data_IF_175183414891
#
_entry.id   IF_175183414891
#
_cell.length_a   1.000
_cell.length_b   1.000
_cell.length_c   1.000
_cell.angle_alpha   90.00
_cell.angle_beta   90.00
_cell.angle_gamma   90.00
#
_symmetry.space_group_name_H-M   'P 1'
#
loop_
_entity.id
_entity.type
_entity.pdbx_description
1 polymer ?
#
# COMPACT_ATOMS: atom_id res chain seq x y z
N UNK A 1 -1.67 -76.31 -28.51
CA UNK A 1 -1.18 -74.77 -29.14
C UNK A 1 -2.30 -74.16 -27.51
N UNK A 2 -1.07 -73.68 -26.72
CA UNK A 2 -1.79 -72.79 -25.84
C UNK A 2 -1.49 -71.02 -26.08
N UNK A 3 -2.94 -70.46 -26.11
CA UNK A 3 -2.35 -68.91 -26.45
C UNK A 3 -2.62 -68.29 -25.30
N UNK A 4 -1.05 -68.00 -25.25
CA UNK A 4 -0.73 -66.65 -23.82
C UNK A 4 -1.37 -65.04 -23.96
N UNK A 5 -3.10 -64.91 -23.37
CA UNK A 5 -2.90 -63.61 -23.41
C UNK A 5 -2.19 -62.44 -22.44
N UNK A 6 -1.57 -62.07 -23.47
CA UNK A 6 -0.85 -61.05 -22.29
C UNK A 6 -1.78 -59.36 -22.26
N UNK A 7 -2.24 -59.07 -20.77
CA UNK A 7 -2.65 -58.22 -20.57
C UNK A 7 -2.34 -57.31 -20.62
N UNK A 8 -2.03 -55.77 -21.53
CA UNK A 8 -1.44 -54.71 -21.12
C UNK A 8 -2.44 -53.80 -19.95
N UNK A 9 -1.78 -54.03 -18.59
CA UNK A 9 -2.15 -52.95 -18.00
C UNK A 9 -2.14 -51.88 -17.76
N UNK A 10 -2.79 -50.77 -18.62
CA UNK A 10 -2.60 -49.43 -19.05
C UNK A 10 -2.60 -48.85 -17.22
N UNK A 11 -1.75 -48.04 -16.62
CA UNK A 11 -1.27 -47.59 -15.42
C UNK A 11 -1.31 -46.14 -15.87
N UNK A 12 -2.93 -45.20 -15.51
CA UNK A 12 -3.47 -44.18 -15.86
C UNK A 12 -2.87 -43.05 -14.69
N UNK A 13 -1.69 -42.90 -14.69
CA UNK A 13 -0.96 -41.47 -13.97
C UNK A 13 -2.14 -40.60 -14.24
N UNK A 14 -3.13 -40.53 -12.82
CA UNK A 14 -3.74 -39.41 -12.57
C UNK A 14 -2.96 -38.60 -11.98
N UNK A 15 -2.27 -37.37 -12.72
CA UNK A 15 -1.86 -36.21 -12.23
C UNK A 15 -2.99 -35.83 -11.52
N UNK A 16 -2.88 -34.99 -9.99
CA UNK A 16 -3.42 -34.24 -9.06
C UNK A 16 -4.07 -33.39 -10.29
N UNK A 17 -5.08 -32.93 -10.42
CA UNK A 17 -5.96 -31.87 -10.97
C UNK A 17 -5.99 -30.82 -9.94
N UNK A 18 -4.99 -29.35 -9.96
CA UNK A 18 -4.91 -28.78 -9.08
C UNK A 18 -6.50 -27.82 -8.88
N UNK A 19 -7.20 -27.88 -7.87
CA UNK A 19 -8.05 -27.69 -7.34
C UNK A 19 -8.08 -26.12 -7.68
N UNK A 20 -9.09 -25.61 -8.15
CA UNK A 20 -9.35 -24.22 -8.66
C UNK A 20 -10.69 -23.71 -8.42
N UNK A 21 -10.71 -22.54 -8.27
CA UNK A 21 -12.13 -21.61 -7.86
C UNK A 21 -11.97 -20.29 -8.87
N UNK A 22 -13.30 -19.67 -8.69
CA UNK A 22 -13.29 -18.47 -9.32
C UNK A 22 -13.46 -17.36 -8.15
N UNK A 23 -12.68 -16.20 -8.39
CA UNK A 23 -12.66 -15.16 -7.86
C UNK A 23 -13.15 -13.91 -8.64
N UNK A 24 -13.64 -12.93 -7.83
CA UNK A 24 -13.63 -11.68 -8.34
C UNK A 24 -12.81 -10.53 -8.20
N UNK A 25 -12.08 -10.24 -8.89
CA UNK A 25 -10.88 -9.12 -8.37
C UNK A 25 -11.82 -7.75 -8.36
N UNK A 26 -11.31 -6.43 -8.30
CA UNK A 26 -11.36 -4.94 -7.60
C UNK A 26 -11.37 -4.41 -8.94
N UNK A 27 -11.24 -4.95 -10.27
CA UNK A 27 -11.57 -4.18 -11.64
C UNK A 27 -12.90 -4.97 -11.81
N UNK A 28 -13.72 -6.12 -11.32
CA UNK A 28 -15.04 -6.90 -11.45
C UNK A 28 -14.40 -8.13 -12.72
N UNK A 29 -13.54 -8.54 -12.52
CA UNK A 29 -13.34 -9.83 -13.53
C UNK A 29 -13.09 -10.68 -13.10
N UNK A 30 -13.69 -11.73 -13.67
CA UNK A 30 -14.32 -13.38 -12.96
C UNK A 30 -12.56 -13.94 -13.24
N UNK A 31 -11.79 -14.35 -12.37
CA UNK A 31 -10.70 -14.98 -12.99
C UNK A 31 -10.55 -16.45 -11.76
N UNK A 32 -10.01 -17.33 -13.13
CA UNK A 32 -9.91 -18.65 -12.57
C UNK A 32 -8.40 -18.81 -11.47
N UNK A 33 -8.56 -19.31 -10.49
CA UNK A 33 -7.25 -19.15 -9.43
C UNK A 33 -7.07 -20.53 -8.92
N UNK A 34 -6.29 -21.05 -8.05
CA UNK A 34 -5.90 -22.38 -7.19
C UNK A 34 -6.73 -22.09 -6.07
N UNK A 35 -7.25 -23.28 -5.87
CA UNK A 35 -7.41 -22.83 -4.01
C UNK A 35 -6.88 -22.43 -2.98
N UNK A 36 -5.33 -23.11 -3.13
CA UNK A 36 -4.72 -22.21 -2.20
C UNK A 36 -3.45 -21.51 -3.19
N UNK A 37 -3.39 -19.80 -2.79
CA UNK A 37 -2.12 -19.33 -3.40
C UNK A 37 -0.92 -19.40 -2.62
N UNK A 38 -0.17 -19.92 -3.39
CA UNK A 38 1.04 -19.91 -3.00
C UNK A 38 2.67 -19.44 -3.48
N UNK A 39 2.41 -18.95 -4.71
CA UNK A 39 3.63 -18.23 -5.61
C UNK A 39 2.87 -17.24 -6.51
N UNK A 40 3.36 -16.12 -5.88
CA UNK A 40 2.64 -14.63 -6.16
C UNK A 40 3.59 -13.73 -6.73
N UNK A 41 3.25 -13.20 -8.40
CA UNK A 41 4.58 -12.12 -8.95
C UNK A 41 3.35 -11.17 -7.82
N UNK A 42 4.15 -9.82 -7.73
CA UNK A 42 3.17 -8.45 -7.06
C UNK A 42 3.70 -7.36 -7.79
N UNK A 43 3.24 -7.18 -9.31
CA UNK A 43 3.47 -5.97 -9.83
C UNK A 43 2.63 -4.77 -9.19
N UNK A 44 2.16 -4.21 -8.54
CA UNK A 44 1.48 -3.42 -7.18
C UNK A 44 2.58 -3.04 -6.51
N UNK A 45 3.51 -1.83 -6.21
CA UNK A 45 4.22 -2.00 -5.06
C UNK A 45 3.82 -1.49 -3.68
N UNK A 46 2.36 -0.80 -3.65
CA UNK A 46 1.95 -0.55 -2.69
C UNK A 46 1.11 -2.41 -1.87
N UNK A 47 0.37 -2.85 -2.75
CA UNK A 47 -0.35 -4.45 -2.28
C UNK A 47 1.08 -5.60 -1.49
N UNK A 48 2.59 -5.21 -1.83
CA UNK A 48 3.16 -5.81 -0.55
C UNK A 48 2.70 -6.24 0.57
N UNK A 49 2.20 -4.73 0.76
CA UNK A 49 1.90 -4.66 2.43
C UNK A 49 0.77 -5.28 2.99
N UNK A 50 -0.51 -5.19 1.88
CA UNK A 50 -1.46 -6.22 1.99
C UNK A 50 -1.03 -7.48 2.18
N UNK A 51 -0.29 -8.17 0.99
CA UNK A 51 -0.14 -9.76 1.12
C UNK A 51 0.86 -9.63 2.77
N UNK A 52 2.00 -8.98 3.23
CA UNK A 52 2.19 -9.26 4.32
C UNK A 52 1.43 -8.89 5.51
N UNK A 53 0.40 -8.26 5.75
CA UNK A 53 -0.57 -7.79 6.62
C UNK A 53 -1.82 -9.15 6.65
N UNK A 54 -1.50 -9.93 5.28
CA UNK A 54 -2.81 -11.25 5.46
C UNK A 54 -1.59 -12.42 5.42
N UNK A 55 -0.56 -12.34 5.75
CA UNK A 55 0.36 -13.39 6.36
C UNK A 55 1.22 -14.65 5.18
N UNK A 56 0.49 -13.53 3.69
CA UNK A 56 1.20 -14.21 2.60
C UNK A 56 2.64 -13.72 2.23
N UNK A 57 3.59 -12.80 2.82
CA UNK A 57 4.72 -12.15 2.32
C UNK A 57 5.66 -13.20 2.03
N UNK A 58 5.61 -13.98 2.06
CA UNK A 58 6.81 -15.50 2.02
C UNK A 58 6.54 -15.89 0.73
N UNK A 59 5.21 -15.62 -0.04
CA UNK A 59 5.05 -16.54 -0.86
C UNK A 59 4.77 -15.69 -2.19
N UNK A 60 5.82 -14.45 -2.04
CA UNK A 60 6.07 -13.41 -3.07
C UNK A 60 6.98 -13.93 -3.96
N UNK A 61 7.53 -14.29 -4.82
CA UNK A 61 8.36 -14.85 -5.48
C UNK A 61 8.59 -13.98 -6.44
N UNK A 62 8.38 -13.27 -7.48
CA UNK A 62 8.67 -11.89 -7.86
C UNK A 62 8.16 -10.56 -7.26
N UNK A 63 8.77 -9.58 -7.71
CA UNK A 63 8.67 -8.44 -6.87
C UNK A 63 9.27 -6.92 -7.50
N UNK A 64 8.52 -5.82 -7.66
CA UNK A 64 8.54 -4.58 -8.36
C UNK A 64 9.34 -4.01 -7.16
N UNK A 65 9.09 -4.07 -6.14
CA UNK A 65 9.47 -3.19 -4.64
C UNK A 65 11.48 -3.88 -4.72
N UNK A 66 12.14 -2.94 -4.72
CA UNK A 66 13.67 -3.18 -4.09
C UNK A 66 13.89 -2.55 -2.54
N UNK A 67 14.90 -3.26 -1.88
CA UNK A 67 15.10 -3.30 -0.85
C UNK A 67 15.99 -1.42 -0.52
N UNK A 68 16.73 -0.99 -1.42
CA UNK A 68 17.06 0.23 -1.80
C UNK A 68 15.83 1.79 -1.09
N UNK A 69 14.52 1.26 -1.93
CA UNK A 69 13.48 1.83 -1.65
C UNK A 69 12.81 1.47 -0.63
N UNK A 70 12.36 0.27 -0.68
CA UNK A 70 11.66 -0.26 0.30
C UNK A 70 12.24 -0.80 1.88
N UNK A 71 13.72 -0.33 2.25
CA UNK A 71 14.07 -1.25 2.98
C UNK A 71 13.85 -1.84 5.11
N UNK A 72 12.51 -1.40 5.29
CA UNK A 72 11.61 -1.90 6.17
C UNK A 72 11.23 -3.52 5.81
N UNK A 73 10.39 -3.20 4.65
CA UNK A 73 9.73 -4.20 3.56
C UNK A 73 10.70 -5.22 3.90
N UNK A 74 12.00 -5.07 3.20
CA UNK A 74 12.94 -5.90 3.72
C UNK A 74 13.15 -6.53 4.41
N UNK A 75 13.24 -5.99 5.40
CA UNK A 75 13.88 -6.19 7.37
C UNK A 75 12.73 -7.02 7.71
N UNK A 76 11.90 -6.80 7.39
CA UNK A 76 10.32 -7.35 7.87
C UNK A 76 10.19 -8.65 6.99
N UNK A 77 10.06 -8.54 6.07
CA UNK A 77 9.72 -9.88 4.85
C UNK A 77 11.82 -10.17 4.11
N UNK A 78 12.38 -11.10 4.38
CA UNK A 78 13.48 -10.61 3.69
C UNK A 78 13.56 -12.11 3.19
N UNK A 79 12.29 -13.14 2.76
CA UNK A 79 12.35 -13.11 1.69
C UNK A 79 12.47 -12.59 0.25
N UNK A 80 12.09 -11.78 0.11
CA UNK A 80 11.94 -10.88 -0.85
C UNK A 80 13.38 -10.59 -1.72
N UNK A 81 14.47 -10.75 -1.19
CA UNK A 81 15.63 -11.06 -1.83
C UNK A 81 15.86 -11.93 -2.31
N UNK A 82 15.13 -12.89 -2.45
CA UNK A 82 15.36 -14.20 -3.10
C UNK A 82 14.08 -14.16 -4.07
N UNK A 83 13.29 -13.26 -4.12
CA UNK A 83 12.06 -12.97 -5.15
C UNK A 83 13.06 -12.55 -6.48
N UNK A 84 12.68 -12.82 -7.63
CA UNK A 84 12.77 -11.70 -8.63
C UNK A 84 12.53 -10.51 -8.69
N UNK A 85 13.47 -9.78 -8.71
CA UNK A 85 13.27 -8.44 -8.33
C UNK A 85 13.07 -7.74 -9.87
N UNK A 86 12.47 -6.67 -10.27
CA UNK A 86 12.68 -6.39 -11.75
C UNK A 86 12.53 -4.51 -11.56
N UNK A 87 13.17 -4.14 -12.39
CA UNK A 87 13.40 -2.52 -12.80
C UNK A 87 12.18 -2.03 -13.60
N UNK A 88 11.02 -1.22 -12.96
CA UNK A 88 9.79 -1.29 -13.96
C UNK A 88 8.63 -1.68 -13.14
N UNK A 89 7.72 -1.95 -13.96
CA UNK A 89 6.15 -2.55 -14.01
C UNK A 89 5.60 -3.68 -14.22
N UNK A 90 6.33 -4.36 -15.00
CA UNK A 90 5.93 -5.48 -15.92
C UNK A 90 7.02 -6.40 -16.10
N UNK A 91 6.59 -7.92 -15.44
CA UNK A 91 7.19 -9.11 -15.72
C UNK A 91 7.74 -9.37 -16.76
N UNK A 92 8.48 -10.13 -17.22
CA UNK A 92 8.61 -11.16 -18.12
C UNK A 92 7.78 -12.83 -17.89
N UNK A 93 6.59 -12.82 -18.79
CA UNK A 93 6.27 -14.00 -18.59
C UNK A 93 6.86 -15.39 -18.30
N UNK A 94 7.81 -15.46 -19.48
CA UNK A 94 8.56 -16.61 -19.40
C UNK A 94 9.21 -17.09 -17.60
N UNK A 95 9.81 -15.48 -17.00
CA UNK A 95 10.45 -15.61 -15.85
C UNK A 95 9.42 -16.10 -15.06
N UNK A 96 8.27 -15.42 -14.98
CA UNK A 96 7.29 -15.66 -14.37
C UNK A 96 6.77 -17.38 -14.71
N UNK A 97 6.75 -18.05 -15.69
CA UNK A 97 6.45 -19.71 -15.72
C UNK A 97 7.41 -20.07 -15.29
N UNK A 98 8.93 -19.81 -15.35
CA UNK A 98 9.84 -20.53 -14.72
C UNK A 98 9.95 -20.41 -13.46
N UNK A 99 8.90 -19.92 -12.71
CA UNK A 99 9.18 -19.45 -11.16
C UNK A 99 7.92 -20.44 -10.48
N UNK A 100 7.68 -20.84 -11.53
CA UNK A 100 6.04 -21.32 -11.35
C UNK A 100 5.15 -20.18 -10.69
N UNK A 101 4.37 -19.38 -11.37
CA UNK A 101 4.13 -17.90 -10.49
C UNK A 101 2.10 -18.70 -10.48
N UNK A 102 1.38 -18.89 -9.80
CA UNK A 102 0.51 -19.14 -10.27
C UNK A 102 -0.82 -18.06 -10.01
N UNK A 103 -0.35 -16.41 -9.50
CA UNK A 103 -1.22 -15.74 -9.97
C UNK A 103 -0.11 -14.39 -9.81
N UNK A 104 -0.78 -13.52 -10.82
CA UNK A 104 -0.20 -11.82 -10.85
C UNK A 104 -0.96 -11.10 -10.47
N UNK A 105 -0.65 -9.99 -9.35
CA UNK A 105 -1.41 -8.98 -8.57
C UNK A 105 -0.85 -7.82 -9.59
N UNK A 106 -1.70 -6.69 -10.10
CA UNK A 106 -1.72 -5.50 -10.63
C UNK A 106 -2.35 -4.51 -10.10
N UNK A 107 -1.80 -3.35 -10.11
CA UNK A 107 -2.82 -2.17 -9.70
C UNK A 107 -3.83 -1.70 -11.69
N UNK A 108 -4.87 -1.76 -10.34
CA UNK A 108 -6.33 -1.30 -11.76
C UNK A 108 -5.20 -0.93 -13.00
N UNK A 109 -5.98 -1.34 -14.55
CA UNK A 109 -5.51 -0.56 -15.53
C UNK A 109 -3.62 -0.36 -15.65
N UNK A 110 -2.66 -0.59 -14.75
CA UNK A 110 -1.46 -1.07 -14.97
C UNK A 110 -0.63 -2.51 -15.12
N UNK A 111 0.06 -2.73 -16.06
CA UNK A 111 1.02 -3.46 -15.88
C UNK A 111 0.98 -3.96 -17.49
N UNK A 112 1.16 -5.63 -17.46
CA UNK A 112 0.81 -6.19 -19.00
C UNK A 112 -0.07 -7.33 -18.20
N UNK A 113 -1.21 -7.58 -18.23
CA UNK A 113 -2.22 -7.93 -17.81
C UNK A 113 -2.59 -8.68 -19.17
N UNK A 114 -2.56 -8.47 -20.10
CA UNK A 114 -3.08 -9.29 -21.29
C UNK A 114 -1.54 -10.32 -21.71
N UNK A 115 -0.13 -9.87 -21.68
CA UNK A 115 0.77 -10.92 -22.00
C UNK A 115 1.11 -11.67 -20.70
N UNK A 116 0.85 -11.49 -19.58
CA UNK A 116 0.42 -12.90 -18.56
C UNK A 116 -0.88 -13.87 -18.42
N UNK A 117 -1.77 -13.21 -18.51
CA UNK A 117 -2.99 -14.13 -19.42
C UNK A 117 -2.59 -14.47 -20.41
N UNK A 118 -2.11 -14.44 -21.87
CA UNK A 118 -1.83 -14.93 -23.12
C UNK A 118 -1.11 -16.38 -22.22
N UNK A 119 -0.15 -16.14 -21.64
CA UNK A 119 1.02 -16.87 -20.60
C UNK A 119 0.20 -17.94 -20.30
N UNK A 120 -0.95 -17.81 -20.07
CA UNK A 120 -1.89 -18.89 -19.17
C UNK A 120 -1.67 -18.57 -17.84
N UNK A 121 -0.92 -17.66 -17.18
CA UNK A 121 -0.89 -17.15 -15.60
C UNK A 121 -2.23 -16.23 -15.55
N UNK A 122 -2.94 -16.15 -14.22
CA UNK A 122 -3.66 -15.88 -13.78
C UNK A 122 -3.50 -14.76 -13.18
N UNK A 123 -4.31 -12.99 -13.67
CA UNK A 123 -4.37 -11.67 -13.25
C UNK A 123 -5.03 -11.21 -12.68
N UNK A 124 -4.55 -10.49 -11.51
CA UNK A 124 -5.78 -9.85 -10.54
C UNK A 124 -5.18 -8.17 -10.47
N UNK A 125 -6.31 -7.38 -10.74
CA UNK A 125 -6.14 -6.27 -11.18
C UNK A 125 -6.96 -5.51 -9.74
N UNK A 126 -5.85 -5.12 -8.88
CA UNK A 126 -6.15 -4.55 -7.96
C UNK A 126 -6.36 -3.35 -7.16
N UNK A 127 -7.48 -2.42 -6.92
CA UNK A 127 -7.07 -1.00 -6.60
C UNK A 127 -8.74 -0.89 -5.43
N UNK A 128 -7.76 0.88 -5.01
CA UNK A 128 -9.11 1.84 -4.01
C UNK A 128 -8.16 2.80 -4.02
N UNK A 129 -9.71 3.79 -3.47
CA UNK A 129 -9.13 4.93 -3.46
C UNK A 129 -9.76 5.79 -2.41
N UNK A 130 -10.50 5.27 -1.45
CA UNK A 130 -10.86 5.28 0.04
C UNK A 130 -10.75 3.95 0.73
N UNK A 131 -10.95 4.47 2.63
CA UNK A 131 -10.84 3.20 3.34
C UNK A 131 -12.03 2.22 3.31
N UNK A 132 -12.81 2.49 2.37
CA UNK A 132 -14.43 1.18 2.53
C UNK A 132 -13.66 0.39 1.15
N UNK A 133 -13.05 0.99 0.02
CA UNK A 133 -12.60 0.06 -1.23
C UNK A 133 -11.82 -0.35 -0.91
N UNK A 134 -10.53 0.12 0.51
CA UNK A 134 -9.56 -0.51 0.75
C UNK A 134 -9.68 -1.87 1.83
N UNK A 135 -11.15 -2.05 2.46
CA UNK A 135 -11.35 -3.06 3.35
C UNK A 135 -11.42 -3.58 2.33
N UNK A 136 -12.46 -3.44 1.00
CA UNK A 136 -12.82 -4.76 0.33
C UNK A 136 -11.90 -5.06 -0.49
N UNK A 137 -10.57 -4.27 -1.10
CA UNK A 137 -9.46 -5.00 -1.66
C UNK A 137 -8.90 -5.35 -0.51
N UNK A 138 -8.62 -5.72 0.78
CA UNK A 138 -8.00 -6.35 1.35
C UNK A 138 -8.79 -7.73 1.67
N UNK A 139 -10.15 -7.57 1.69
CA UNK A 139 -11.03 -9.11 1.88
C UNK A 139 -10.39 -9.51 0.41
N UNK A 140 -10.94 -9.06 -0.82
CA UNK A 140 -10.92 -9.96 -2.38
C UNK A 140 -9.80 -10.18 -2.07
N UNK A 141 -8.02 -9.69 -1.46
CA UNK A 141 -6.69 -10.39 -1.67
C UNK A 141 -6.82 -11.49 -0.83
N UNK A 142 -7.80 -11.69 0.18
CA UNK A 142 -7.93 -12.68 1.27
C UNK A 142 -8.45 -13.94 0.61
N UNK A 143 -9.32 -13.82 0.06
CA UNK A 143 -10.11 -14.35 -0.78
C UNK A 143 -9.30 -15.41 -1.71
N UNK A 144 -8.74 -14.38 -2.64
CA UNK A 144 -7.34 -15.12 -3.58
C UNK A 144 -6.66 -15.50 -3.14
N UNK A 145 -5.87 -15.39 -1.83
CA UNK A 145 -5.19 -16.36 -1.22
C UNK A 145 -5.72 -17.73 -0.73
N UNK A 146 -7.08 -17.56 -0.58
CA UNK A 146 -7.72 -19.27 -0.25
C UNK A 146 -7.38 -19.79 0.92
N UNK A 147 -6.63 -19.22 2.05
CA UNK A 147 -5.96 -19.65 3.20
C UNK A 147 -7.16 -18.81 4.61
N UNK A 148 -7.34 -20.01 5.31
CA UNK A 148 -8.22 -19.62 6.69
C UNK A 148 -7.50 -18.24 7.06
N UNK A 149 -5.93 -18.61 7.40
CA UNK A 149 -5.16 -17.55 7.86
C UNK A 149 -5.43 -16.07 7.80
N UNK A 150 -5.31 -16.38 6.14
CA UNK A 150 -5.77 -14.82 5.61
C UNK A 150 -6.86 -14.03 5.80
N UNK A 151 -7.95 -15.05 5.78
CA UNK A 151 -9.77 -14.40 6.11
C UNK A 151 -9.47 -13.80 7.52
N UNK A 152 -9.18 -14.69 8.25
CA UNK A 152 -8.71 -14.53 9.88
C UNK A 152 -8.09 -12.76 10.10
N UNK A 153 -6.64 -12.73 8.99
CA UNK A 153 -6.35 -11.41 9.51
C UNK A 153 -6.99 -10.31 8.76
N UNK A 154 -7.42 -10.78 7.51
CA UNK A 154 -8.22 -9.76 6.44
C UNK A 154 -9.81 -8.89 7.56
N UNK A 155 -10.18 -10.00 8.22
CA UNK A 155 -11.25 -9.55 9.44
C UNK A 155 -10.60 -9.08 10.58
N UNK A 156 -9.43 -9.50 11.09
CA UNK A 156 -8.88 -8.69 11.75
C UNK A 156 -8.54 -7.23 11.99
N UNK A 157 -7.70 -7.19 10.31
CA UNK A 157 -7.15 -5.70 10.00
C UNK A 157 -8.22 -4.58 9.51
N UNK A 158 -9.82 -5.41 8.58
CA UNK A 158 -10.61 -4.46 8.69
C UNK A 158 -11.97 -4.26 9.90
N UNK A 159 -11.70 -4.48 10.57
CA UNK A 159 -11.88 -4.18 12.31
C UNK A 159 -10.99 -3.15 13.07
N UNK A 160 -10.09 -3.25 12.43
CA UNK A 160 -9.11 -2.69 13.55
C UNK A 160 -9.23 -0.92 12.46
N UNK A 161 -9.03 -1.10 11.46
CA UNK A 161 -9.41 -0.01 10.28
C UNK A 161 -10.58 0.40 11.02
N UNK A 162 -11.49 0.17 10.89
CA UNK A 162 -12.79 0.35 11.11
C UNK A 162 -13.00 1.17 12.75
N UNK A 163 -12.22 0.35 13.49
CA UNK A 163 -12.08 1.49 15.20
C UNK A 163 -11.18 2.59 14.76
N UNK A 164 -10.30 2.33 14.07
CA UNK A 164 -9.56 3.63 13.55
C UNK A 164 -10.07 5.02 13.16
N UNK A 165 -11.47 4.21 11.90
CA UNK A 165 -12.36 5.21 11.66
C UNK A 165 -13.19 6.02 12.58
N UNK A 166 -13.32 5.06 13.45
CA UNK A 166 -14.55 5.83 14.02
C UNK A 166 -13.63 6.72 15.42
N UNK A 167 -12.39 6.42 16.04
CA UNK A 167 -11.87 7.06 16.79
C UNK A 167 -12.06 8.20 16.00
N UNK A 168 -11.03 8.40 14.98
CA UNK A 168 -10.71 9.76 14.06
C UNK A 168 -12.19 10.54 14.44
N UNK A 169 -12.91 9.80 13.55
CA UNK A 169 -13.89 11.11 13.61
C UNK A 169 -14.84 11.31 14.30
N UNK A 170 -14.86 10.51 15.87
CA UNK A 170 -15.48 10.98 17.09
C UNK A 170 -15.03 12.47 17.17
N UNK A 171 -13.89 12.38 17.02
CA UNK A 171 -13.07 14.04 16.98
C UNK A 171 -13.12 15.18 16.35
N UNK A 172 -13.33 14.29 14.59
CA UNK A 172 -12.97 15.31 13.72
C UNK A 172 -14.55 16.28 13.40
N UNK A 173 -15.58 14.92 13.46
CA UNK A 173 -16.51 15.18 12.99
C UNK A 173 -17.12 17.23 13.10
N UNK A 174 -17.44 16.82 14.33
CA UNK A 174 -17.54 18.61 14.84
C UNK A 174 -16.86 19.77 14.33
N UNK A 175 -15.79 19.60 13.91
CA UNK A 175 -14.71 20.70 13.50
C UNK A 175 -15.48 21.37 12.70
N UNK A 176 -15.98 22.78 12.50
CA UNK A 176 -16.23 23.88 11.45
C UNK A 176 -15.06 23.98 10.46
N UNK A 177 -15.37 24.83 9.35
CA UNK A 177 -14.74 25.15 8.31
C UNK A 177 -13.47 25.84 9.14
N UNK A 178 -13.34 26.56 9.23
CA UNK A 178 -12.33 27.81 10.26
C UNK A 178 -11.75 26.76 10.59
N UNK A 179 -12.01 25.58 11.19
CA UNK A 179 -10.99 24.71 12.26
C UNK A 179 -10.06 23.67 11.28
N UNK A 180 -10.45 23.72 9.91
CA UNK A 180 -10.01 22.40 9.21
C UNK A 180 -8.75 23.20 8.23
N UNK A 181 -7.40 22.91 8.69
CA UNK A 181 -6.24 23.58 8.22
C UNK A 181 -6.28 23.61 6.71
N UNK A 182 -6.13 23.93 5.63
CA UNK A 182 -5.51 23.72 4.71
C UNK A 182 -4.26 22.97 4.10
N UNK A 183 -4.39 22.03 3.84
CA UNK A 183 -3.42 20.92 3.69
C UNK A 183 -3.01 20.16 2.27
N UNK A 184 -1.52 20.58 2.34
CA UNK A 184 -1.07 20.56 0.64
C UNK A 184 -0.44 19.12 1.48
N UNK A 185 -0.30 17.94 0.23
CA UNK A 185 0.62 16.75 0.26
C UNK A 185 1.50 16.71 -1.31
N UNK A 186 2.59 16.78 -0.64
CA UNK A 186 3.71 16.86 -1.91
C UNK A 186 4.23 15.63 -1.95
N UNK A 187 4.15 15.07 -2.96
CA UNK A 187 4.69 13.64 -3.81
C UNK A 187 6.12 13.75 -4.08
N UNK A 188 6.53 14.79 -4.81
CA UNK A 188 7.82 15.00 -5.07
C UNK A 188 7.59 16.40 -6.14
N UNK A 189 9.18 17.01 -5.36
CA UNK A 189 9.68 18.19 -5.30
C UNK A 189 10.45 18.54 -6.59
N UNK A 190 10.47 17.76 -7.77
CA UNK A 190 11.03 18.15 -8.97
C UNK A 190 10.85 16.60 -9.78
N UNK A 191 9.96 16.64 -10.85
CA UNK A 191 9.30 17.67 -10.86
C UNK A 191 8.17 17.88 -9.83
N UNK A 192 7.50 19.03 -9.50
CA UNK A 192 6.85 19.08 -8.49
C UNK A 192 5.31 18.64 -8.64
N UNK A 193 5.04 17.51 -8.03
CA UNK A 193 3.61 16.82 -8.18
C UNK A 193 2.99 16.59 -6.72
N UNK A 194 1.78 16.60 -6.61
CA UNK A 194 0.78 16.66 -5.73
C UNK A 194 0.03 15.87 -5.64
N UNK A 195 -1.09 15.38 -4.71
CA UNK A 195 -2.37 14.54 -4.66
C UNK A 195 -3.65 15.00 -4.28
N UNK A 196 -4.51 15.37 -5.51
CA UNK A 196 -5.45 15.39 -5.62
C UNK A 196 -6.81 15.04 -4.86
N UNK A 197 -8.16 15.40 -5.70
CA UNK A 197 -9.51 14.81 -5.01
C UNK A 197 -9.60 13.09 -5.66
N UNK A 198 -10.24 12.54 -5.40
CA UNK A 198 -10.36 11.39 -5.75
C UNK A 198 -9.52 10.11 -5.21
N UNK A 199 -8.54 10.57 -4.70
CA UNK A 199 -7.57 9.40 -3.98
C UNK A 199 -7.47 9.27 -2.20
N UNK A 200 -7.16 8.07 -2.04
CA UNK A 200 -6.91 7.81 -0.42
C UNK A 200 -5.90 9.19 0.16
N UNK A 201 -4.95 9.60 -0.30
CA UNK A 201 -4.58 10.91 0.36
C UNK A 201 -5.65 12.05 0.61
N UNK A 202 -6.30 12.16 -0.69
CA UNK A 202 -7.53 13.59 -0.20
C UNK A 202 -8.83 12.76 1.00
N UNK A 203 -8.91 11.56 1.09
CA UNK A 203 -10.17 10.79 2.08
C UNK A 203 -8.87 10.90 3.54
N UNK A 204 -7.61 10.41 3.61
CA UNK A 204 -7.19 10.65 5.00
C UNK A 204 -6.76 11.77 5.76
N UNK A 205 -6.84 13.17 4.31
CA UNK A 205 -6.71 14.35 4.75
C UNK A 205 -7.75 14.85 5.43
N UNK A 206 -8.95 14.62 4.61
CA UNK A 206 -10.57 15.04 5.44
C UNK A 206 -10.83 14.70 6.70
N UNK A 207 -10.39 13.00 6.82
CA UNK A 207 -10.93 12.85 7.90
C UNK A 207 -10.21 13.06 8.86
N UNK A 208 -8.88 13.29 8.76
CA UNK A 208 -8.23 13.61 9.81
C UNK A 208 -8.45 14.78 10.23
N UNK A 209 -9.49 15.77 9.97
CA UNK A 209 -10.01 16.99 10.04
C UNK A 209 -9.05 18.30 9.19
N UNK A 210 -8.44 17.68 8.40
CA UNK A 210 -7.98 18.76 7.36
C UNK A 210 -9.01 18.82 5.97
N UNK A 211 -8.74 20.08 5.25
CA UNK A 211 -8.64 20.32 3.80
C UNK A 211 -7.87 20.32 2.81
N UNK A 212 -8.18 19.11 1.68
CA UNK A 212 -7.13 19.60 0.44
C UNK A 212 -7.24 20.67 -0.25
N UNK A 213 -5.62 21.24 0.17
CA UNK A 213 -5.45 22.45 -0.61
C UNK A 213 -5.28 21.99 -2.22
N UNK A 214 -4.89 20.68 -2.65
CA UNK A 214 -5.13 20.47 -4.15
C UNK A 214 -6.09 20.18 -4.64
N UNK A 215 -7.71 19.74 -3.66
CA UNK A 215 -8.93 19.53 -3.84
C UNK A 215 -9.47 19.84 -5.53
N UNK A 216 -9.07 21.12 -5.94
CA UNK A 216 -9.40 21.08 -7.69
C UNK A 216 -8.59 20.65 -8.72
N UNK A 217 -7.46 19.50 -8.04
CA UNK A 217 -7.05 18.52 -8.90
C UNK A 217 -7.29 17.23 -8.96
N UNK A 218 -7.37 16.89 -10.19
CA UNK A 218 -8.11 15.29 -9.96
C UNK A 218 -6.48 14.19 -9.91
N UNK A 219 -6.65 13.17 -8.93
CA UNK A 219 -5.40 11.87 -9.18
C UNK A 219 -4.58 12.48 -8.27
N UNK A 220 -3.55 11.02 -8.37
CA UNK A 220 -1.75 11.33 -7.66
C UNK A 220 -1.42 11.69 -8.66
N UNK A 221 -0.45 12.27 -7.88
CA UNK A 221 0.91 12.81 -8.48
C UNK A 221 1.14 13.64 -9.51
N UNK A 222 0.40 14.19 -9.60
CA UNK A 222 -0.28 15.47 -10.83
C UNK A 222 0.52 16.56 -10.71
N UNK A 223 1.34 16.83 -11.83
CA UNK A 223 2.45 17.79 -11.88
C UNK A 223 1.79 19.02 -11.88
N UNK A 224 2.37 20.10 -11.24
CA UNK A 224 1.42 21.59 -11.16
C UNK A 224 2.80 22.82 -10.78
N UNK A 225 1.97 23.75 -11.01
CA UNK A 225 3.10 24.84 -11.31
C UNK A 225 3.14 25.09 -9.58
N UNK A 226 4.66 26.07 -8.99
CA UNK A 226 4.82 26.19 -8.09
C UNK A 226 4.38 27.58 -8.01
N UNK A 227 3.22 28.74 -8.78
CA UNK A 227 2.98 29.16 -8.08
C UNK A 227 1.32 29.02 -7.95
N UNK A 228 0.72 27.65 -8.22
CA UNK A 228 -0.48 27.47 -7.88
C UNK A 228 -0.41 26.68 -6.69
N UNK A 229 0.73 26.31 -6.03
CA UNK A 229 0.68 26.35 -4.57
C UNK A 229 0.97 27.32 -4.11
N UNK A 230 1.48 28.49 -4.67
CA UNK A 230 1.49 30.07 -3.61
C UNK A 230 -0.20 30.34 -3.79
N UNK A 231 -0.51 30.27 -5.06
CA UNK A 231 -2.05 30.78 -4.83
C UNK A 231 -2.76 29.26 -3.94
N UNK A 232 -3.06 28.71 -4.00
CA UNK A 232 -3.47 27.67 -2.45
C UNK A 232 -3.21 28.20 -1.50
N UNK A 233 -2.11 28.56 -1.08
CA UNK A 233 -1.53 29.02 0.35
C UNK A 233 -2.15 27.97 1.54
N UNK A 234 -1.33 26.48 1.17
CA UNK A 234 -1.43 25.87 2.24
C UNK A 234 -0.99 26.22 4.04
N UNK A 235 -1.77 25.87 4.67
CA UNK A 235 -1.62 25.90 6.26
C UNK A 235 -0.55 25.01 6.79
N UNK A 236 -0.69 23.85 6.38
CA UNK A 236 0.27 22.56 6.32
C UNK A 236 0.67 22.74 5.27
N UNK A 237 2.02 21.77 5.01
CA UNK A 237 2.86 20.76 3.73
C UNK A 237 3.04 19.72 4.61
N UNK A 238 2.82 18.27 3.80
CA UNK A 238 3.22 16.99 4.27
C UNK A 238 4.04 16.65 3.26
N UNK A 239 5.32 16.72 3.02
CA UNK A 239 6.23 16.01 2.32
C UNK A 239 6.50 14.28 2.37
N UNK A 240 6.14 13.77 0.84
CA UNK A 240 6.07 12.50 1.44
C UNK A 240 7.76 11.59 1.59
N UNK A 241 7.79 10.87 2.26
CA UNK A 241 8.72 9.86 2.93
C UNK A 241 10.28 10.47 1.99
N UNK A 242 9.97 10.32 0.67
CA UNK A 242 11.36 10.63 -0.18
C UNK A 242 11.36 12.08 -0.97
N UNK A 243 10.83 13.10 -1.03
CA UNK A 243 9.90 13.81 -1.72
C UNK A 243 11.19 14.87 -1.91
N UNK A 244 11.90 14.84 -1.01
CA UNK A 244 13.51 15.68 -0.49
C UNK A 244 13.26 16.60 0.48
N UNK A 245 13.49 17.72 0.26
CA UNK A 245 13.34 18.81 0.93
C UNK A 245 13.39 20.29 0.99
N UNK A 246 12.22 20.66 1.26
CA UNK A 246 11.82 22.38 0.41
C UNK A 246 13.06 23.33 0.12
N UNK A 247 13.85 23.10 1.41
CA UNK A 247 15.38 23.88 1.26
C UNK A 247 16.20 23.75 0.33
N UNK A 248 16.22 22.45 -0.42
CA UNK A 248 17.24 21.81 -0.83
C UNK A 248 16.52 22.04 -2.62
N UNK A 249 15.00 22.28 -2.69
CA UNK A 249 14.41 21.96 -3.90
C UNK A 249 14.60 23.12 -4.98
N UNK A 250 14.02 23.24 -5.90
CA UNK A 250 14.50 24.32 -7.36
C UNK A 250 13.21 25.55 -7.11
N UNK A 251 12.50 25.11 -6.04
CA UNK A 251 11.52 26.41 -5.80
C UNK A 251 11.88 27.11 -4.44
N UNK A 252 12.99 26.32 -3.50
CA UNK A 252 13.24 26.77 -2.21
C UNK A 252 13.34 28.37 -1.93
N UNK A 253 12.97 29.21 -2.77
CA UNK A 253 13.50 30.74 -2.93
C UNK A 253 11.81 31.42 -2.84
N UNK A 254 11.28 30.13 -3.78
CA UNK A 254 9.44 30.74 -3.40
C UNK A 254 8.67 30.18 -2.55
N UNK A 255 8.89 29.24 -2.75
CA UNK A 255 8.21 28.14 -1.09
C UNK A 255 8.60 29.35 0.80
N UNK A 256 9.89 29.78 0.39
CA UNK A 256 9.70 30.71 1.73
C UNK A 256 8.93 31.14 2.20
N UNK A 257 7.96 31.94 0.94
CA UNK A 257 6.70 32.95 1.21
C UNK A 257 5.72 32.06 1.58
N UNK A 258 5.79 30.88 1.30
CA UNK A 258 4.00 30.49 2.18
C UNK A 258 4.07 30.15 3.76
N UNK A 259 2.91 30.27 4.21
CA UNK A 259 2.79 30.52 5.16
C UNK A 259 3.04 29.12 6.73
N UNK A 260 2.98 28.31 5.67
CA UNK A 260 2.96 26.77 6.17
C UNK A 260 4.68 26.93 6.16
N UNK A 261 5.58 27.07 5.33
CA UNK A 261 6.80 27.31 5.56
C UNK A 261 7.59 28.18 6.51
N UNK A 262 7.44 29.48 6.71
CA UNK A 262 7.34 30.53 8.07
C UNK A 262 6.76 30.19 9.28
N UNK A 263 5.96 29.31 9.47
CA UNK A 263 5.38 28.68 10.98
C UNK A 263 5.55 27.65 11.29
N UNK A 264 7.00 27.00 9.70
CA UNK A 264 7.42 25.66 10.57
C UNK A 264 6.05 24.06 10.40
N UNK A 265 5.07 24.41 9.70
CA UNK A 265 4.46 23.73 9.34
C UNK A 265 4.07 22.77 8.22
N UNK A 266 5.69 22.45 8.55
CA UNK A 266 5.92 21.16 7.15
C UNK A 266 6.41 20.04 7.59
N UNK A 267 5.92 19.27 7.77
CA UNK A 267 6.36 17.53 7.79
C UNK A 267 6.52 16.61 7.33
N UNK A 268 7.53 15.92 7.51
CA UNK A 268 7.85 14.36 6.54
C UNK A 268 7.03 13.26 7.21
N UNK A 269 6.37 12.88 5.85
CA UNK A 269 4.93 11.31 6.24
C UNK A 269 6.27 10.60 6.56
N UNK A 270 5.23 9.70 7.79
CA UNK A 270 6.32 8.10 7.86
C UNK A 270 6.04 7.26 7.23
N UNK A 271 7.51 6.39 7.02
CA UNK A 271 7.49 5.05 6.50
C UNK A 271 7.83 4.28 6.95
N UNK A 272 7.51 3.00 6.87
CA UNK A 272 7.84 2.34 7.24
C UNK A 272 7.87 0.49 6.78
N UNK A 273 6.56 -0.45 5.97
CA UNK A 273 7.13 -1.37 5.21
C UNK A 273 6.50 -0.95 4.06
N UNK A 274 5.70 0.50 3.68
CA UNK A 274 5.52 1.50 2.58
C UNK A 274 5.09 2.55 2.93
N UNK A 275 5.25 3.47 2.47
CA UNK A 275 4.84 4.51 2.67
C UNK A 275 3.60 4.87 3.46
N UNK A 276 2.94 5.90 4.34
CA UNK A 276 2.29 5.51 5.21
C UNK A 276 0.93 6.24 4.52
N UNK A 277 1.37 7.33 3.64
CA UNK A 277 0.34 8.16 2.76
C UNK A 277 0.10 7.20 1.46
N UNK A 278 0.45 6.59 1.06
CA UNK A 278 0.06 6.17 -0.19
C UNK A 278 -0.87 4.80 0.34
N UNK A 279 -1.23 3.77 -0.36
CA UNK A 279 -1.66 2.49 -0.92
C UNK A 279 -1.70 1.19 -0.10
N UNK A 280 -0.57 1.24 0.91
CA UNK A 280 -0.75 0.79 2.02
C UNK A 280 -1.35 -0.37 2.98
N UNK A 281 -1.22 -0.97 3.56
CA UNK A 281 -1.80 -1.28 4.55
C UNK A 281 -1.86 -0.17 6.21
N UNK A 282 -0.33 0.56 6.28
CA UNK A 282 -0.38 1.26 7.46
C UNK A 282 -0.95 2.66 7.26
N UNK A 283 -1.41 2.83 6.15
CA UNK A 283 -2.56 3.99 6.14
C UNK A 283 -3.79 4.32 7.31
N UNK A 284 -3.91 2.89 7.73
CA UNK A 284 -4.76 3.30 9.25
C UNK A 284 -4.33 4.14 10.17
N UNK A 285 -2.54 3.94 9.94
CA UNK A 285 -1.80 4.68 10.68
C UNK A 285 -1.60 5.91 10.80
N UNK A 286 -1.33 6.24 9.33
CA UNK A 286 -1.34 7.43 8.77
C UNK A 286 -2.46 8.46 9.24
N UNK A 287 -4.00 7.70 9.02
CA UNK A 287 -4.71 8.67 9.72
C UNK A 287 -4.76 9.33 10.81
N UNK A 288 -4.30 8.30 11.67
CA UNK A 288 -4.07 8.57 13.08
C UNK A 288 -2.74 9.38 13.45
N UNK A 289 -1.99 9.87 12.95
CA UNK A 289 -0.68 10.46 12.71
C UNK A 289 -0.97 11.79 12.31
N UNK A 290 -2.38 11.85 10.89
CA UNK A 290 -2.12 13.02 10.44
C UNK A 290 -3.23 13.25 11.46
N UNK A 291 -4.27 12.77 11.91
CA UNK A 291 -5.13 13.77 12.86
C UNK A 291 -4.60 14.27 14.16
N UNK A 292 -3.40 13.32 15.06
CA UNK A 292 -2.86 13.60 16.07
C UNK A 292 -1.97 14.78 15.48
N UNK A 293 -1.34 15.26 14.51
CA UNK A 293 -0.83 16.27 13.63
C UNK A 293 -1.22 17.63 13.65
N UNK A 294 -2.44 17.46 12.68
CA UNK A 294 -3.60 18.56 13.13
C UNK A 294 -4.07 18.99 13.84
N UNK A 295 -4.53 18.00 14.74
CA UNK A 295 -5.32 18.60 15.94
C UNK A 295 -4.76 17.79 17.45
N UNK A 296 -3.61 18.56 17.64
CA UNK A 296 -2.99 17.53 18.85
C UNK A 296 -3.51 17.85 20.14
N UNK A 297 -4.87 18.78 20.11
CA UNK A 297 -5.41 18.91 21.89
C UNK A 297 -6.46 18.11 21.65
N UNK A 298 -6.84 17.60 20.42
CA UNK A 298 -8.14 16.33 20.72
C UNK A 298 -7.79 15.00 20.27
N UNK A 299 -6.07 14.94 20.33
CA UNK A 299 -5.83 13.37 20.28
C UNK A 299 -4.27 13.58 21.24
N UNK A 300 -4.51 14.17 22.33
CA UNK A 300 -2.99 14.03 23.68
C UNK A 300 -3.08 13.38 24.30
N UNK A 301 -3.92 12.09 24.29
CA UNK A 301 -3.46 10.97 24.41
C UNK A 301 -3.05 9.70 23.65
N UNK A 302 -3.12 10.19 22.31
CA UNK A 302 -2.38 8.98 21.23
C UNK A 302 -1.19 9.24 21.36
N UNK A 303 -0.30 7.94 21.91
CA UNK A 303 0.97 7.74 21.72
C UNK A 303 1.23 6.74 20.12
N UNK A 304 1.48 8.09 19.28
CA UNK A 304 2.02 7.37 17.54
C UNK A 304 3.38 6.12 17.88
N UNK A 305 4.01 6.13 18.70
CA UNK A 305 5.04 5.37 19.04
C UNK A 305 4.50 4.30 19.29
N UNK A 306 3.93 4.03 20.65
CA UNK A 306 3.03 2.71 21.01
C UNK A 306 1.63 2.30 19.97
N UNK A 307 1.17 2.96 19.40
CA UNK A 307 0.19 2.49 18.35
C UNK A 307 1.30 1.92 17.03
N UNK A 308 1.88 2.52 16.42
CA UNK A 308 3.09 1.94 15.67
C UNK A 308 3.84 0.04 16.06
N UNK A 309 3.99 0.14 17.16
CA UNK A 309 4.83 -1.43 17.78
C UNK A 309 3.54 -2.00 17.54
N UNK A 310 2.73 -1.86 18.08
CA UNK A 310 1.24 -2.57 18.58
C UNK A 310 0.73 -2.98 16.42
N UNK A 311 0.97 -1.80 15.81
CA UNK A 311 0.27 -2.24 14.61
C UNK A 311 1.18 -3.49 13.41
N UNK A 312 2.49 -3.12 14.16
CA UNK A 312 3.47 -3.81 13.71
C UNK A 312 3.20 -5.66 14.45
N UNK A 313 3.11 -6.03 15.44
CA UNK A 313 3.09 -6.76 16.25
C UNK A 313 2.79 -7.43 15.64
N UNK A 314 1.37 -7.41 15.15
CA UNK A 314 -0.14 -7.54 15.22
C UNK A 314 -0.49 -8.51 13.64
N UNK A 315 0.09 -7.09 12.95
CA UNK A 315 0.03 -6.66 11.41
C UNK A 315 1.13 -7.63 10.27
N UNK A 316 2.05 -7.64 11.04
CA UNK A 316 3.58 -7.62 9.99
C UNK A 316 4.36 -8.66 11.31
N UNK A 317 4.00 -9.10 12.03
CA UNK A 317 4.30 -10.27 12.93
C UNK A 317 6.04 -9.84 13.51
N UNK A 318 6.40 -8.64 13.28
CA UNK A 318 7.15 -8.05 13.68
C UNK A 318 7.41 -7.12 15.07
N UNK A 319 8.17 -7.07 15.64
CA UNK A 319 8.13 -6.43 17.54
C UNK A 319 9.13 -5.54 17.01
N UNK A 320 8.57 -4.06 16.67
CA UNK A 320 9.47 -2.79 16.94
C UNK A 320 10.25 -2.71 18.24
N UNK A 321 11.00 -1.85 18.23
CA UNK A 321 11.66 -1.55 19.80
C UNK A 321 11.21 -0.32 19.03
N UNK A 322 11.18 0.43 20.80
CA UNK A 322 10.86 2.53 20.60
C UNK A 322 11.66 2.97 20.08
N UNK A 323 13.29 2.61 19.34
CA UNK A 323 13.55 3.29 18.80
C UNK A 323 12.95 3.26 17.21
N UNK A 324 13.29 1.72 16.34
CA UNK A 324 12.68 1.13 15.45
C UNK A 324 11.24 1.95 14.97
N UNK A 325 10.29 2.01 15.57
CA UNK A 325 9.07 2.92 15.69
C UNK A 325 9.39 4.21 15.59
N UNK A 326 10.36 4.21 16.15
CA UNK A 326 10.47 6.76 16.05
C UNK A 326 11.42 6.49 14.37
N UNK A 327 12.00 5.84 14.31
CA UNK A 327 12.58 5.90 12.47
C UNK A 327 11.34 5.43 11.77
N UNK A 328 10.72 4.68 11.58
CA UNK A 328 9.60 4.50 11.13
C UNK A 328 8.87 5.51 11.00
N UNK A 329 8.09 6.86 12.42
CA UNK A 329 7.45 7.54 12.66
C UNK A 329 8.87 9.16 11.64
N UNK A 330 9.79 9.14 11.59
CA UNK A 330 10.24 10.03 11.21
C UNK A 330 10.97 10.24 9.24
N UNK A 331 10.35 8.72 8.65
CA UNK A 331 10.76 8.43 7.49
C UNK A 331 12.36 7.68 7.52
N UNK A 332 13.00 6.98 8.32
CA UNK A 332 14.50 6.77 8.60
C UNK A 332 14.68 5.29 8.40
N UNK A 333 15.51 4.90 7.66
CA UNK A 333 15.81 3.53 7.07
C UNK A 333 16.26 2.69 8.17
N UNK A 334 15.88 1.38 8.55
CA UNK A 334 15.84 0.67 9.51
C UNK A 334 17.96 0.60 10.06
N UNK A 335 18.25 0.58 11.15
CA UNK A 335 19.75 0.76 11.06
C UNK A 335 20.39 -0.71 10.47
N UNK A 336 21.48 -0.86 10.21
CA UNK A 336 22.03 -2.27 10.10
C UNK A 336 22.20 -3.38 11.44
#
# INVERSE_FOLDING_TARGET
MKTCHTWLLCVWLAFPALATRQVVDDAGHTVTVPTHVERIADGWFAHHSVLMTLGAGRNIVATVNHEENQPWMFKINPSLRQALQIRGTSFNSEDLLARHVEVVFVAKGKGDAQSYSQAGIPVLEMAFTDYASMEKSVTTTAEILGTEQARVRATAYNQYLNRVLADVQAKTAELTENQRPRVLHIQSLNPLKVDGRNTLIDTWITLAGGRNAAGEVDGNMKEVSPERVLYWQPQVIILGARCGDIASSPYAALFKELNAVKQGNVWRNPAGVFPWDRYGTESALQLQWAASKLHPALFSGLDMVSVTRDFYRQFFDYSLTQEQAMRVLNALPPQE
#
